data_IF_797447294769
#
_entry.id   IF_797447294769
#
_cell.length_a   1.000
_cell.length_b   1.000
_cell.length_c   1.000
_cell.angle_alpha   90.00
_cell.angle_beta   90.00
_cell.angle_gamma   90.00
#
_symmetry.space_group_name_H-M   'P 1'
#
loop_
_entity.id
_entity.type
_entity.pdbx_description
1 polymer ?
#
# COMPACT_ATOMS: atom_id res chain seq x y z
N UNK A 1 2.41 9.23 -5.36
CA UNK A 1 1.13 9.02 -5.37
C UNK A 1 0.86 8.87 -3.97
N UNK A 2 -0.75 9.19 -3.29
CA UNK A 2 -1.16 9.36 -2.05
C UNK A 2 -0.60 9.76 -0.97
N UNK A 3 0.69 10.93 -1.09
CA UNK A 3 1.19 11.77 0.00
C UNK A 3 -0.32 11.94 0.65
N UNK A 4 -0.78 12.93 0.00
CA UNK A 4 -1.98 13.78 0.47
C UNK A 4 -2.89 13.03 1.44
N UNK A 5 -3.27 11.93 1.28
CA UNK A 5 -4.01 11.17 2.02
C UNK A 5 -3.07 10.58 3.39
N UNK A 6 -1.91 10.23 2.97
CA UNK A 6 -1.02 9.90 3.81
C UNK A 6 -1.15 10.85 4.93
N UNK A 7 -0.99 12.39 4.92
CA UNK A 7 -0.95 13.56 5.40
C UNK A 7 -2.22 13.99 6.38
N UNK A 8 -3.11 13.78 5.85
CA UNK A 8 -4.57 14.20 5.90
C UNK A 8 -5.70 12.98 6.77
N UNK A 9 -5.68 12.02 6.13
CA UNK A 9 -6.38 10.80 6.43
C UNK A 9 -6.16 9.84 7.35
N UNK A 10 -6.51 9.39 8.95
CA UNK A 10 -6.16 8.43 10.35
C UNK A 10 -5.78 7.43 9.58
N UNK A 11 -6.98 7.28 8.56
CA UNK A 11 -7.37 4.99 8.61
C UNK A 11 -6.44 5.07 7.40
N UNK A 12 -5.70 5.78 6.41
CA UNK A 12 -4.88 5.89 5.36
C UNK A 12 -3.37 5.89 5.92
N UNK A 13 -3.30 6.82 6.74
CA UNK A 13 -1.63 6.82 7.15
C UNK A 13 -1.67 5.70 8.04
N UNK A 14 -2.61 5.15 8.84
CA UNK A 14 -2.51 3.88 10.11
C UNK A 14 -1.92 2.53 9.13
N UNK A 15 -3.05 2.40 8.13
CA UNK A 15 -2.73 1.29 7.08
C UNK A 15 -1.29 1.23 6.46
N UNK A 16 -0.97 2.42 5.72
CA UNK A 16 0.53 2.68 5.09
C UNK A 16 1.49 2.53 6.04
N UNK A 17 1.68 2.58 7.09
CA UNK A 17 2.46 2.51 8.55
C UNK A 17 2.36 0.60 8.89
N UNK A 18 1.47 0.41 9.09
CA UNK A 18 1.58 -1.17 9.20
C UNK A 18 2.17 -1.71 8.12
N UNK A 19 2.16 -1.59 6.84
CA UNK A 19 2.22 -2.65 5.67
C UNK A 19 3.42 -2.56 5.36
N UNK A 20 4.05 -0.68 6.01
CA UNK A 20 5.58 -0.70 5.59
C UNK A 20 6.31 -1.60 6.98
N UNK A 21 5.53 -1.26 8.48
CA UNK A 21 6.15 -2.05 9.23
C UNK A 21 6.34 -3.52 8.91
N UNK A 22 5.31 -4.21 8.17
CA UNK A 22 5.56 -5.93 8.18
C UNK A 22 6.62 -5.92 7.04
N UNK A 23 6.38 -5.42 5.83
CA UNK A 23 7.52 -5.02 4.73
C UNK A 23 8.86 -4.61 5.20
N UNK A 24 9.05 -3.78 6.30
CA UNK A 24 10.33 -3.77 6.92
C UNK A 24 11.32 -5.03 7.59
N UNK A 25 10.49 -5.80 8.37
CA UNK A 25 10.88 -7.42 8.70
C UNK A 25 10.81 -7.84 7.93
N UNK A 26 10.64 -7.97 6.99
CA UNK A 26 10.37 -9.38 5.55
C UNK A 26 11.75 -9.36 5.11
N UNK A 27 12.06 -7.46 4.82
CA UNK A 27 13.17 -7.24 3.80
C UNK A 27 14.60 -7.18 4.77
N UNK A 28 14.21 -7.23 6.11
CA UNK A 28 15.03 -7.08 7.27
C UNK A 28 16.17 -5.97 7.27
N UNK A 29 15.06 -4.65 6.64
CA UNK A 29 15.25 -3.21 7.06
C UNK A 29 16.23 -2.61 5.92
N UNK A 30 16.43 -3.49 4.56
CA UNK A 30 17.48 -2.93 3.26
C UNK A 30 16.80 -1.80 3.12
N UNK A 31 14.96 -1.35 2.92
CA UNK A 31 14.52 -0.55 2.65
C UNK A 31 13.23 -0.46 3.14
N UNK A 32 12.47 0.99 3.25
CA UNK A 32 11.00 0.73 3.48
C UNK A 32 10.10 1.85 2.50
N UNK A 33 9.07 1.35 2.31
CA UNK A 33 7.81 1.66 1.18
C UNK A 33 7.67 3.34 1.54
N UNK A 34 7.91 3.57 2.55
CA UNK A 34 7.41 5.25 3.02
C UNK A 34 8.69 6.04 1.99
N UNK A 35 9.78 5.55 2.25
CA UNK A 35 10.94 6.30 1.55
C UNK A 35 10.56 6.61 -0.04
N UNK A 36 9.70 5.87 -0.93
CA UNK A 36 9.51 6.02 -1.91
C UNK A 36 8.25 6.62 -1.83
N UNK A 37 7.50 6.40 -1.14
CA UNK A 37 6.02 6.93 -0.82
C UNK A 37 5.92 8.66 -0.70
N UNK A 38 6.53 8.95 0.76
CA UNK A 38 5.97 10.54 1.12
C UNK A 38 7.67 10.86 1.41
N UNK A 39 8.62 10.84 1.02
CA UNK A 39 9.71 11.46 0.75
C UNK A 39 9.87 12.08 -0.54
N UNK A 40 10.27 13.50 -0.63
CA UNK A 40 10.48 14.03 -1.76
C UNK A 40 11.30 13.51 -2.44
N UNK A 41 11.45 12.71 -3.61
CA UNK A 41 12.46 12.09 -4.61
C UNK A 41 12.66 12.89 -5.45
N UNK A 42 13.47 13.66 -6.50
CA UNK A 42 13.56 13.75 -7.53
C UNK A 42 13.64 12.42 -8.31
N UNK A 43 13.64 12.54 -9.80
CA UNK A 43 13.31 11.21 -10.77
C UNK A 43 14.46 10.44 -10.86
N UNK A 44 15.20 10.76 -10.18
CA UNK A 44 17.27 10.45 -10.39
C UNK A 44 17.23 9.71 -9.26
N UNK A 45 16.23 9.87 -8.25
CA UNK A 45 16.60 9.47 -6.42
C UNK A 45 15.65 8.80 -6.25
N UNK A 46 14.57 8.47 -6.57
CA UNK A 46 13.60 7.42 -6.75
C UNK A 46 13.48 6.07 -7.42
N UNK A 47 13.53 4.80 -7.13
CA UNK A 47 13.60 3.62 -7.48
C UNK A 47 12.05 3.28 -7.90
N UNK A 48 10.54 3.92 -7.62
CA UNK A 48 9.47 3.89 -8.09
C UNK A 48 9.34 3.28 -9.67
N UNK A 49 10.63 3.83 -10.63
CA UNK A 49 10.00 2.88 -12.04
C UNK A 49 10.86 1.33 -12.21
N UNK A 50 11.29 0.91 -10.80
CA UNK A 50 11.64 -0.78 -10.84
C UNK A 50 9.83 -1.15 -10.80
N UNK A 51 9.48 -2.08 -11.00
CA UNK A 51 8.08 -2.58 -10.69
C UNK A 51 8.18 -3.52 -9.48
N UNK A 52 9.84 -4.12 -8.59
CA UNK A 52 9.76 -4.76 -7.48
C UNK A 52 9.88 -3.77 -6.28
N UNK A 53 10.15 -2.59 -6.92
CA UNK A 53 10.13 -1.14 -5.74
C UNK A 53 8.51 -0.45 -6.10
N UNK A 54 7.99 -0.58 -7.25
CA UNK A 54 7.03 -0.25 -7.48
C UNK A 54 5.47 -1.14 -6.80
N UNK A 55 5.50 -1.85 -6.91
CA UNK A 55 4.63 -2.94 -6.33
C UNK A 55 4.38 -2.71 -4.74
N UNK A 56 4.92 -2.72 -3.82
CA UNK A 56 4.65 -2.72 -2.44
C UNK A 56 3.78 -1.43 -2.25
N UNK A 57 4.59 -0.86 -2.70
CA UNK A 57 3.47 0.75 -2.48
C UNK A 57 2.12 1.15 -3.08
N UNK A 58 1.86 0.34 -4.65
CA UNK A 58 0.65 0.10 -4.63
C UNK A 58 -0.38 -0.24 -3.88
N UNK A 59 0.31 -1.50 -3.89
CA UNK A 59 -0.28 -2.47 -2.54
C UNK A 59 -1.12 -1.64 -1.65
N UNK A 60 0.15 -1.09 -1.31
CA UNK A 60 -0.39 -0.33 -0.28
C UNK A 60 -1.23 0.76 -0.02
N UNK A 61 -1.22 0.94 -1.40
CA UNK A 61 -2.01 2.78 -1.54
C UNK A 61 -3.69 1.56 -1.36
N UNK A 62 -3.82 0.54 -2.50
CA UNK A 62 -4.97 -0.14 -2.89
C UNK A 62 -5.32 -0.25 -1.60
N UNK A 63 -4.77 -0.75 -0.60
CA UNK A 63 -5.20 -1.93 1.12
C UNK A 63 -6.32 -0.63 1.82
N UNK A 64 -4.90 0.89 1.83
CA UNK A 64 -5.95 1.85 2.43
C UNK A 64 -6.56 2.89 2.14
N UNK A 65 -6.70 2.72 0.84
CA UNK A 65 -7.91 3.35 0.01
C UNK A 65 -9.31 2.65 0.33
N UNK A 66 -9.20 0.96 0.47
CA UNK A 66 -10.41 0.27 0.44
C UNK A 66 -10.63 0.40 1.79
N UNK A 67 -9.66 0.53 3.08
CA UNK A 67 -9.49 0.91 4.80
C UNK A 67 -10.42 1.82 4.80
N UNK A 68 -10.16 2.79 4.29
CA UNK A 68 -10.48 4.43 4.03
C UNK A 68 -12.25 4.20 3.68
N UNK A 69 -12.11 3.70 2.99
CA UNK A 69 -13.91 3.50 2.11
C UNK A 69 -14.43 2.84 2.77
N UNK A 70 -13.85 1.60 3.66
CA UNK A 70 -15.06 0.76 4.57
C UNK A 70 -15.62 2.23 6.20
N UNK A 71 -14.93 2.80 5.88
CA UNK A 71 -14.67 3.59 7.39
C UNK A 71 -15.91 4.90 7.30
N UNK A 72 -15.90 4.85 5.75
CA UNK A 72 -17.00 5.49 5.44
C UNK A 72 -18.41 4.89 4.99
N UNK A 73 -18.14 3.87 5.68
CA UNK A 73 -19.41 2.91 6.00
C UNK A 73 -19.92 2.45 4.23
N UNK A 74 -18.59 2.50 3.15
CA UNK A 74 -19.29 2.29 1.96
C UNK A 74 -18.24 0.81 1.70
N UNK A 75 -19.11 0.39 0.88
CA UNK A 75 -18.50 -1.59 1.54
C UNK A 75 -18.68 -2.17 -0.13
N UNK A 76 -17.71 -2.39 -0.63
CA UNK A 76 -17.65 -3.34 -2.00
C UNK A 76 -18.78 -4.40 -1.97
N UNK A 77 -19.60 -4.32 -3.07
CA UNK A 77 -20.27 -5.55 -3.60
C UNK A 77 -19.51 -6.50 -3.94
N UNK A 78 -18.42 -6.28 -4.88
CA UNK A 78 -18.01 -6.71 -6.20
C UNK A 78 -16.37 -6.43 -5.80
N UNK A 79 -15.56 -7.29 -6.06
CA UNK A 79 -14.20 -6.54 -6.55
C UNK A 79 -13.42 -7.52 -7.41
N UNK A 80 -12.62 -6.52 -8.11
CA UNK A 80 -12.25 -6.50 -9.57
C UNK A 80 -10.73 -5.92 -9.60
N UNK A 81 -9.48 -6.96 -10.15
CA UNK A 81 -8.48 -6.35 -10.01
C UNK A 81 -7.97 -6.26 -11.68
N UNK A 82 -6.60 -5.90 -11.99
CA UNK A 82 -5.90 -6.15 -13.39
C UNK A 82 -4.81 -6.20 -12.93
N UNK A 83 -3.90 -7.06 -13.51
CA UNK A 83 -2.20 -6.84 -13.04
C UNK A 83 -1.86 -6.91 -11.62
N UNK A 84 -1.16 -5.96 -11.20
CA UNK A 84 -0.56 -5.72 -10.27
C UNK A 84 -1.77 -5.44 -8.85
N UNK A 85 -2.70 -5.10 -9.16
CA UNK A 85 -3.85 -5.45 -8.30
C UNK A 85 -4.95 -6.36 -7.67
N UNK A 86 -3.77 -7.81 -8.14
CA UNK A 86 -3.97 -8.87 -7.84
C UNK A 86 -4.67 -9.37 -6.40
N UNK A 87 -3.33 -9.06 -5.70
CA UNK A 87 -2.92 -9.06 -4.60
C UNK A 87 -3.35 -8.27 -3.29
N UNK A 88 -3.72 -7.04 -3.92
CA UNK A 88 -4.54 -6.31 -2.55
C UNK A 88 -6.21 -6.69 -3.03
N UNK A 89 -6.43 -6.74 -3.93
CA UNK A 89 -7.83 -7.52 -4.29
C UNK A 89 -8.47 -8.57 -3.09
N UNK A 90 -7.42 -9.84 -3.34
CA UNK A 90 -7.25 -10.81 -2.61
C UNK A 90 -7.24 -10.42 -0.85
N UNK A 91 -6.17 -9.82 -0.57
CA UNK A 91 -6.30 -9.22 0.59
C UNK A 91 -7.74 -8.36 1.09
N UNK A 92 -8.16 -7.43 0.64
CA UNK A 92 -9.48 -6.79 0.64
C UNK A 92 -10.70 -7.53 1.00
N UNK A 93 -10.95 -8.67 -0.26
CA UNK A 93 -11.50 -9.67 0.20
C UNK A 93 -10.91 -11.06 0.90
N UNK A 94 -10.07 -10.80 1.68
CA UNK A 94 -10.68 -11.67 2.71
C UNK A 94 -9.48 -13.23 2.57
N UNK A 95 -8.92 -13.26 1.53
CA UNK A 95 -8.70 -14.61 0.94
C UNK A 95 -7.13 -14.77 1.42
N UNK A 96 -6.56 -13.80 1.16
CA UNK A 96 -4.96 -13.33 1.62
C UNK A 96 -4.72 -12.37 3.20
N UNK A 97 -3.97 -13.35 3.73
CA UNK A 97 -3.46 -12.56 5.02
C UNK A 97 -2.69 -11.64 4.55
N UNK A 98 -1.53 -10.19 6.12
CA UNK A 98 -1.07 -9.26 4.92
C UNK A 98 -0.26 -10.09 4.72
N UNK A 99 0.58 -11.10 5.70
CA UNK A 99 1.80 -11.58 5.74
C UNK A 99 2.25 -12.55 4.26
N UNK A 100 1.04 -13.12 4.13
CA UNK A 100 0.99 -13.95 2.24
C UNK A 100 0.75 -12.69 1.06
N UNK A 101 0.88 -11.38 1.59
CA UNK A 101 0.60 -10.10 0.54
C UNK A 101 1.85 -9.61 0.67
N UNK A 102 2.79 -9.51 1.58
CA UNK A 102 3.99 -8.38 1.77
C UNK A 102 5.14 -9.57 1.61
#
# INVERSE_FOLDING_TARGET
MGGQLYESELLFNKSIDLIDGEMTKINNGEWRLLEELIEKKNEQESRINDANIAQPPLFAIQVALAASLVSWNIYPSFIISHSAGDEAAAFVAGRLSLKETV
#
